data_IF_957275773222
#
_entry.id   IF_957275773222
#
_cell.length_a   1.000
_cell.length_b   1.000
_cell.length_c   1.000
_cell.angle_alpha   90.00
_cell.angle_beta   90.00
_cell.angle_gamma   90.00
#
_symmetry.space_group_name_H-M   'P 1'
#
loop_
_entity.id
_entity.type
_entity.pdbx_description
1 polymer ?
#
# COMPACT_ATOMS: atom_id res chain seq x y z
N UNK A 1 13.04 27.98 24.92
CA UNK A 1 12.06 27.10 24.42
C UNK A 1 11.06 26.97 25.82
N UNK A 2 9.68 26.74 25.28
CA UNK A 2 8.52 27.01 26.97
C UNK A 2 8.69 25.34 27.43
N UNK A 3 8.90 24.48 28.39
CA UNK A 3 8.31 23.33 28.74
C UNK A 3 6.93 23.10 29.14
N UNK A 4 6.91 21.59 28.96
CA UNK A 4 5.74 21.43 29.66
C UNK A 4 5.77 19.99 29.92
N UNK A 5 6.06 19.22 31.05
CA UNK A 5 5.50 19.02 32.22
C UNK A 5 5.09 17.46 32.51
N UNK A 6 5.67 17.07 33.53
CA UNK A 6 5.60 15.83 33.86
C UNK A 6 4.65 15.67 34.65
N UNK A 7 4.57 13.79 34.51
CA UNK A 7 3.63 12.87 35.57
C UNK A 7 2.59 12.61 34.91
N UNK A 8 2.62 10.94 34.62
CA UNK A 8 1.61 10.61 35.63
C UNK A 8 2.05 9.27 35.54
N UNK A 9 2.63 8.21 36.63
CA UNK A 9 3.12 7.24 36.86
C UNK A 9 1.37 6.57 37.73
N UNK A 10 0.82 5.99 37.18
CA UNK A 10 -0.35 5.34 38.16
C UNK A 10 0.34 3.40 38.16
N UNK A 11 1.01 2.63 39.57
CA UNK A 11 0.82 1.41 39.64
C UNK A 11 -0.40 0.70 39.74
N UNK A 12 -0.69 0.36 38.76
CA UNK A 12 -1.98 -0.62 38.26
C UNK A 12 -1.93 -2.17 38.85
N UNK A 13 -2.08 -2.28 39.74
CA UNK A 13 -2.56 -3.56 40.90
C UNK A 13 -2.24 -4.70 40.01
N UNK A 14 -1.39 -5.78 39.55
CA UNK A 14 -1.41 -7.08 38.73
C UNK A 14 -2.43 -7.86 39.22
N UNK A 15 -3.61 -7.40 38.41
CA UNK A 15 -4.59 -8.62 38.49
C UNK A 15 -4.26 -9.53 37.04
N UNK A 16 -3.96 -10.66 37.89
CA UNK A 16 -3.54 -11.97 36.91
C UNK A 16 -4.82 -12.67 36.15
N UNK A 17 -5.04 -11.86 35.37
CA UNK A 17 -6.74 -12.01 34.34
C UNK A 17 -6.39 -11.91 33.45
N UNK A 18 -5.39 -11.78 32.67
CA UNK A 18 -5.77 -11.28 30.97
C UNK A 18 -4.62 -11.61 29.95
N UNK A 19 -4.83 -12.62 29.56
CA UNK A 19 -4.27 -13.38 28.38
C UNK A 19 -5.28 -13.08 27.02
N UNK A 20 -5.73 -11.80 27.34
CA UNK A 20 -6.51 -11.19 26.32
C UNK A 20 -6.53 -9.36 26.07
N UNK A 21 -5.06 -8.95 26.21
CA UNK A 21 -4.59 -7.38 25.86
C UNK A 21 -4.41 -7.75 24.73
N UNK A 22 -4.67 -6.61 24.22
CA UNK A 22 -4.84 -6.21 22.83
C UNK A 22 -3.85 -5.70 22.91
N UNK A 23 -2.89 -6.11 21.36
CA UNK A 23 -1.89 -5.66 21.13
C UNK A 23 -1.33 -4.18 21.12
N UNK A 24 0.00 -3.34 21.43
CA UNK A 24 -0.73 -1.85 20.94
C UNK A 24 -1.02 -1.26 19.57
N UNK A 25 -1.45 -0.41 19.82
CA UNK A 25 -1.67 0.38 18.21
C UNK A 25 -0.11 -0.01 17.33
N UNK A 26 0.20 -0.41 16.07
CA UNK A 26 1.23 -0.50 15.31
C UNK A 26 0.96 0.70 14.30
N UNK A 27 1.60 1.93 13.88
CA UNK A 27 1.06 2.03 12.62
C UNK A 27 1.59 1.47 11.36
N UNK A 28 0.47 1.38 10.48
CA UNK A 28 0.87 0.58 9.40
C UNK A 28 2.00 0.95 8.69
N UNK A 29 3.14 -0.14 8.53
CA UNK A 29 4.39 0.76 7.38
C UNK A 29 3.53 1.10 6.24
N UNK A 30 3.23 2.61 5.88
CA UNK A 30 3.44 2.81 4.60
C UNK A 30 2.59 2.67 3.55
N UNK A 31 1.27 2.77 3.76
CA UNK A 31 0.20 1.69 2.86
C UNK A 31 0.30 2.63 1.28
N UNK A 32 0.90 3.08 1.36
CA UNK A 32 0.90 4.14 -0.35
C UNK A 32 1.34 3.23 -1.12
N UNK A 33 0.46 2.69 -1.80
CA UNK A 33 0.88 2.36 -2.71
C UNK A 33 1.63 2.66 -4.32
N UNK A 34 2.08 2.56 -4.62
CA UNK A 34 3.44 3.16 -5.52
C UNK A 34 2.46 3.42 -6.70
N UNK A 35 3.11 4.79 -7.19
CA UNK A 35 2.44 5.81 -8.17
C UNK A 35 2.46 4.74 -9.12
N UNK A 36 0.50 4.60 -9.64
CA UNK A 36 0.57 3.61 -11.01
C UNK A 36 1.39 4.67 -12.10
N UNK A 37 1.93 4.10 -12.56
CA UNK A 37 2.86 4.91 -14.11
C UNK A 37 2.49 4.43 -15.06
N UNK A 38 1.94 4.31 -16.31
CA UNK A 38 1.38 4.09 -17.44
C UNK A 38 3.04 3.82 -18.41
N UNK A 39 2.70 2.31 -18.70
CA UNK A 39 3.84 1.70 -19.33
C UNK A 39 4.63 2.39 -20.71
N UNK A 40 3.33 3.04 -21.87
CA UNK A 40 3.71 4.08 -22.90
C UNK A 40 4.41 5.15 -22.33
N UNK A 41 4.62 5.59 -21.14
CA UNK A 41 5.17 7.08 -20.45
C UNK A 41 6.48 6.77 -20.42
N UNK A 42 7.32 5.18 -20.22
CA UNK A 42 8.19 4.83 -19.96
C UNK A 42 8.73 3.93 -20.96
N UNK A 43 8.30 3.60 -21.76
CA UNK A 43 8.85 2.92 -23.14
C UNK A 43 9.53 3.49 -23.87
N UNK A 44 10.75 3.11 -24.47
CA UNK A 44 11.78 3.61 -25.45
C UNK A 44 10.40 3.68 -26.76
N UNK A 45 10.47 5.56 -27.52
CA UNK A 45 9.65 5.59 -28.21
C UNK A 45 9.33 4.93 -29.22
N UNK A 46 10.52 4.15 -30.18
CA UNK A 46 10.44 3.34 -30.97
C UNK A 46 9.38 1.71 -30.51
N UNK A 47 9.53 1.57 -29.11
CA UNK A 47 8.88 0.18 -28.81
C UNK A 47 7.70 0.36 -28.86
N UNK A 48 7.37 1.53 -28.12
CA UNK A 48 5.89 2.12 -28.08
C UNK A 48 5.32 2.53 -29.64
N UNK A 49 5.82 2.55 -30.52
CA UNK A 49 5.03 3.36 -31.74
C UNK A 49 4.70 1.42 -32.45
N UNK A 50 5.73 0.89 -32.24
CA UNK A 50 5.16 -0.22 -32.84
C UNK A 50 4.03 -1.17 -32.00
N UNK A 51 3.75 -0.77 -30.10
CA UNK A 51 2.53 -1.30 -29.85
C UNK A 51 1.40 -0.80 -29.77
N UNK A 52 1.61 0.88 -30.00
CA UNK A 52 0.01 1.27 -30.14
C UNK A 52 -0.61 0.72 -31.25
N UNK A 53 0.32 0.34 -32.79
CA UNK A 53 -0.13 -0.49 -34.03
C UNK A 53 -0.53 -2.25 -33.52
N UNK A 54 -0.30 -2.70 -32.59
CA UNK A 54 -0.35 -4.01 -31.99
C UNK A 54 -1.66 -4.20 -31.53
N UNK A 55 -2.91 -4.33 -32.19
CA UNK A 55 -4.13 -4.39 -31.93
C UNK A 55 -4.37 -5.49 -31.01
N UNK A 56 -4.73 -5.63 -29.62
CA UNK A 56 -5.02 -6.63 -28.97
C UNK A 56 -5.58 -7.99 -30.22
N UNK A 57 -5.28 -9.23 -29.73
CA UNK A 57 -5.56 -10.20 -30.41
C UNK A 57 -7.33 -10.49 -31.05
N UNK A 58 -7.93 -10.12 -31.73
CA UNK A 58 -9.20 -10.02 -31.73
C UNK A 58 -9.79 -11.67 -31.94
N UNK A 59 -10.32 -12.52 -31.55
CA UNK A 59 -11.57 -13.51 -31.62
C UNK A 59 -11.98 -13.68 -32.71
N UNK A 60 -11.34 -14.57 -33.71
CA UNK A 60 -12.51 -14.48 -35.14
C UNK A 60 -13.09 -15.08 -35.32
N UNK A 61 -14.93 -15.36 -34.52
CA UNK A 61 -15.69 -16.19 -34.81
C UNK A 61 -15.48 -17.14 -36.04
N UNK A 62 -15.16 -18.22 -36.07
CA UNK A 62 -15.27 -18.84 -37.18
C UNK A 62 -16.92 -19.42 -37.18
N UNK A 63 -17.45 -18.99 -38.26
CA UNK A 63 -19.11 -19.39 -38.60
C UNK A 63 -18.58 -20.82 -39.53
N UNK A 64 -19.62 -21.48 -38.65
CA UNK A 64 -20.13 -22.95 -39.36
C UNK A 64 -21.01 -22.84 -39.89
#
# INVERSE_FOLDING_TARGET
MKSCSESSTKPNTIHNNNNNKKPPFMPAKDDTKPILQDPILRSDPIETEEAVLRLPTFSIPTSK
#
